data_IF_007852394235
#
_entry.id   IF_007852394235
#
_cell.length_a   1.000
_cell.length_b   1.000
_cell.length_c   1.000
_cell.angle_alpha   90.00
_cell.angle_beta   90.00
_cell.angle_gamma   90.00
#
_symmetry.space_group_name_H-M   'P 1'
#
loop_
_entity.id
_entity.type
_entity.pdbx_description
1 polymer ?
#
# COMPACT_ATOMS: atom_id res chain seq x y z
N UNK A 1 -25.28 -13.57 0.01
CA UNK A 1 -25.16 -13.87 1.65
C UNK A 1 -23.78 -14.78 1.75
N UNK A 2 -22.99 -15.35 2.25
CA UNK A 2 -21.96 -16.39 1.95
C UNK A 2 -22.80 -17.60 2.77
N UNK A 3 -23.34 -18.03 1.44
CA UNK A 3 -24.38 -19.62 2.75
C UNK A 3 -23.51 -20.20 3.04
N UNK A 4 -22.31 -20.65 2.29
CA UNK A 4 -21.03 -21.80 2.47
C UNK A 4 -19.86 -21.20 1.69
N UNK A 5 -18.85 -22.00 2.77
CA UNK A 5 -17.08 -21.80 2.37
C UNK A 5 -16.86 -23.18 2.57
N UNK A 6 -15.76 -23.56 1.24
CA UNK A 6 -15.22 -24.41 0.97
C UNK A 6 -13.69 -24.23 0.62
N UNK A 7 -12.71 -25.00 1.77
CA UNK A 7 -11.34 -24.68 1.48
C UNK A 7 -11.00 -25.24 0.04
N UNK A 8 -11.05 -26.24 -0.45
CA UNK A 8 -10.37 -26.52 -1.83
C UNK A 8 -11.00 -25.73 -3.12
N UNK A 9 -11.85 -24.85 -2.92
CA UNK A 9 -12.85 -23.84 -3.80
C UNK A 9 -12.01 -22.27 -3.41
N UNK A 10 -11.78 -21.79 -2.43
CA UNK A 10 -11.22 -20.94 -1.81
C UNK A 10 -9.41 -21.08 -2.43
N UNK A 11 -9.26 -22.14 -1.87
CA UNK A 11 -7.48 -22.54 -2.80
C UNK A 11 -7.23 -22.05 -4.14
N UNK A 12 -8.23 -22.39 -4.94
CA UNK A 12 -8.30 -22.54 -6.30
C UNK A 12 -8.40 -21.12 -6.31
N UNK A 13 -9.50 -20.00 -5.98
CA UNK A 13 -9.51 -19.18 -6.13
C UNK A 13 -8.30 -18.23 -6.06
N UNK A 14 -7.88 -18.67 -4.99
CA UNK A 14 -6.52 -17.62 -4.72
C UNK A 14 -5.48 -17.86 -5.41
N UNK A 15 -5.15 -19.43 -5.91
CA UNK A 15 -3.88 -19.48 -6.61
C UNK A 15 -4.61 -19.41 -8.30
N UNK A 16 -5.99 -18.68 -8.67
CA UNK A 16 -5.81 -18.58 -9.78
C UNK A 16 -6.07 -17.27 -10.33
N UNK A 17 -6.13 -16.14 -9.25
CA UNK A 17 -6.15 -14.89 -8.95
C UNK A 17 -4.85 -14.57 -9.12
N UNK A 18 -4.21 -15.47 -8.36
CA UNK A 18 -2.55 -14.77 -8.34
C UNK A 18 -2.12 -15.30 -9.38
N UNK A 19 -2.51 -16.21 -10.21
CA UNK A 19 -1.52 -16.90 -11.58
C UNK A 19 -1.81 -15.56 -12.76
N UNK A 20 -3.08 -14.94 -12.27
CA UNK A 20 -3.80 -13.75 -13.50
C UNK A 20 -3.10 -12.49 -13.10
N UNK A 21 -3.37 -11.79 -12.11
CA UNK A 21 -2.67 -11.53 -11.28
C UNK A 21 -1.36 -10.67 -11.84
N UNK A 22 -0.38 -11.71 -11.39
CA UNK A 22 1.09 -12.26 -11.74
C UNK A 22 1.46 -11.88 -13.18
N UNK A 23 0.30 -12.64 -14.28
CA UNK A 23 0.50 -12.46 -15.45
C UNK A 23 0.04 -10.95 -15.96
N UNK A 24 -0.94 -10.18 -15.16
CA UNK A 24 -1.35 -8.79 -15.80
C UNK A 24 -0.40 -7.57 -15.20
N UNK A 25 0.56 -8.61 -14.32
CA UNK A 25 1.44 -7.38 -13.25
C UNK A 25 2.87 -7.42 -14.49
N UNK A 26 3.13 -8.61 -15.32
CA UNK A 26 4.13 -8.63 -16.33
C UNK A 26 3.70 -7.45 -17.36
N UNK A 27 2.22 -8.12 -18.39
CA UNK A 27 2.04 -7.20 -18.90
C UNK A 27 1.89 -5.87 -18.91
N UNK A 28 1.42 -5.16 -17.79
CA UNK A 28 1.39 -3.41 -17.99
C UNK A 28 3.09 -3.51 -17.31
N UNK A 29 3.80 -3.92 -16.75
CA UNK A 29 5.28 -3.35 -16.58
C UNK A 29 5.64 -3.29 -17.65
N UNK A 30 5.82 -4.46 -18.61
CA UNK A 30 6.06 -4.22 -20.04
C UNK A 30 5.57 -3.19 -20.92
N UNK A 31 4.47 -2.88 -20.76
CA UNK A 31 3.49 -1.64 -21.30
C UNK A 31 3.86 -0.52 -20.79
N UNK A 32 4.28 -0.49 -19.45
CA UNK A 32 4.98 0.41 -19.03
C UNK A 32 6.42 1.17 -19.28
N UNK A 33 7.16 0.27 -19.81
CA UNK A 33 8.25 0.45 -20.05
C UNK A 33 8.53 0.58 -21.45
N UNK A 34 7.25 0.10 -22.30
CA UNK A 34 7.98 0.49 -23.75
C UNK A 34 6.70 1.73 -23.74
N UNK A 35 6.06 2.50 -23.00
CA UNK A 35 5.62 3.61 -22.54
C UNK A 35 6.68 4.74 -22.23
N UNK A 36 7.70 4.44 -21.56
CA UNK A 36 8.74 4.94 -20.94
C UNK A 36 9.99 5.02 -21.94
N UNK A 37 9.73 4.14 -22.52
CA UNK A 37 11.17 4.21 -23.58
C UNK A 37 10.55 5.18 -24.87
N UNK A 38 9.33 5.01 -25.68
CA UNK A 38 8.70 5.75 -26.52
C UNK A 38 8.69 7.51 -25.76
N UNK A 39 7.96 7.86 -24.74
CA UNK A 39 8.17 8.66 -24.37
C UNK A 39 9.53 9.70 -24.28
N UNK A 40 10.89 8.44 -24.13
CA UNK A 40 11.97 9.15 -24.26
C UNK A 40 12.18 10.02 -25.63
N UNK A 41 12.32 8.95 -26.25
CA UNK A 41 12.31 9.01 -27.77
C UNK A 41 11.57 10.42 -28.51
N UNK A 42 10.53 10.21 -28.05
CA UNK A 42 9.26 11.87 -28.01
C UNK A 42 10.46 12.94 -27.52
N UNK A 43 10.98 12.66 -26.39
CA UNK A 43 11.65 13.93 -25.44
C UNK A 43 12.61 14.45 -26.05
N UNK A 44 13.57 13.42 -27.59
CA UNK A 44 14.74 13.56 -27.58
C UNK A 44 14.98 14.59 -28.55
N UNK A 45 13.90 15.44 -28.59
CA UNK A 45 14.28 17.00 -29.47
C UNK A 45 13.87 16.11 -31.21
N UNK A 46 14.56 15.53 -31.40
CA UNK A 46 14.23 15.36 -33.09
C UNK A 46 13.24 15.32 -33.85
N UNK A 47 11.70 15.29 -32.86
CA UNK A 47 10.30 15.23 -33.83
C UNK A 47 9.90 16.33 -33.46
N UNK A 48 9.42 17.23 -34.02
CA UNK A 48 8.73 18.59 -34.30
C UNK A 48 7.47 18.72 -35.32
N UNK A 49 6.39 19.29 -35.56
CA UNK A 49 5.24 19.81 -36.35
C UNK A 49 3.95 19.00 -36.09
N UNK A 50 2.89 18.83 -37.15
CA UNK A 50 1.64 19.18 -36.40
C UNK A 50 1.31 16.93 -36.38
N UNK A 51 1.92 16.49 -37.07
CA UNK A 51 2.12 14.80 -37.01
C UNK A 51 2.54 14.54 -35.65
N UNK A 52 3.67 15.03 -35.22
CA UNK A 52 4.56 15.14 -33.42
C UNK A 52 3.33 15.10 -32.35
N UNK A 53 2.80 16.48 -32.65
CA UNK A 53 1.48 16.83 -32.00
C UNK A 53 0.03 16.14 -31.90
N UNK A 54 0.05 15.23 -33.00
CA UNK A 54 -0.89 14.39 -32.60
C UNK A 54 -0.84 13.12 -32.30
N UNK A 55 0.47 12.61 -32.58
CA UNK A 55 1.26 11.42 -31.64
C UNK A 55 1.27 11.49 -30.41
N UNK A 56 1.92 12.58 -29.81
CA UNK A 56 1.86 12.77 -28.65
C UNK A 56 0.80 13.13 -27.58
N UNK A 57 -0.15 13.77 -28.28
CA UNK A 57 -1.94 14.02 -27.91
C UNK A 57 -2.35 12.40 -27.43
N UNK A 58 -2.49 11.63 -28.24
CA UNK A 58 -2.90 10.23 -28.48
C UNK A 58 -2.17 9.33 -27.44
N UNK A 59 -1.12 9.91 -27.19
CA UNK A 59 -0.47 9.25 -25.88
C UNK A 59 -0.34 9.59 -24.83
N UNK A 60 -0.78 10.31 -24.87
CA UNK A 60 -0.93 11.43 -23.25
C UNK A 60 -1.99 11.69 -22.72
N UNK A 61 -3.24 11.86 -23.74
CA UNK A 61 -4.84 11.45 -23.26
C UNK A 61 -5.27 10.30 -23.93
N UNK A 62 -4.63 8.96 -23.98
CA UNK A 62 -5.17 8.15 -24.31
C UNK A 62 -4.30 7.06 -23.58
N UNK A 63 -3.46 6.33 -24.43
CA UNK A 63 -2.08 5.40 -23.59
C UNK A 63 -1.91 5.20 -22.47
N UNK A 64 -1.18 7.26 -22.06
CA UNK A 64 -1.02 7.12 -20.56
C UNK A 64 -1.59 6.64 -19.48
N UNK A 65 -3.23 7.38 -19.46
CA UNK A 65 -4.16 6.78 -18.57
C UNK A 65 -4.33 5.62 -18.62
N UNK A 66 -4.70 4.70 -20.15
CA UNK A 66 -5.50 3.79 -20.01
C UNK A 66 -4.12 2.43 -19.04
N UNK A 67 -2.65 2.93 -19.43
CA UNK A 67 -1.77 1.92 -18.51
C UNK A 67 -1.27 2.39 -17.09
N UNK A 68 -2.06 3.09 -17.27
CA UNK A 68 -1.87 3.79 -15.55
C UNK A 68 -3.05 3.20 -14.93
N UNK A 69 -3.74 3.24 -15.04
CA UNK A 69 -5.63 2.90 -14.77
C UNK A 69 -5.59 1.22 -14.94
N UNK A 70 -4.51 0.44 -15.61
CA UNK A 70 -4.41 -1.23 -15.67
C UNK A 70 -3.84 -1.39 -14.75
N UNK A 71 -2.46 -0.46 -14.61
CA UNK A 71 -1.56 -0.88 -13.15
C UNK A 71 -2.39 -0.85 -11.90
N UNK A 72 -3.05 0.05 -11.77
CA UNK A 72 -3.39 0.45 -10.70
C UNK A 72 -4.94 -0.60 -10.22
N UNK A 73 -5.67 -1.04 -10.91
CA UNK A 73 -6.48 -2.82 -10.99
C UNK A 73 -5.70 -3.29 -10.82
N UNK A 74 -5.12 -3.59 -11.45
CA UNK A 74 -3.89 -5.18 -10.79
C UNK A 74 -3.03 -4.84 -9.28
N UNK A 75 -2.61 -3.85 -9.04
CA UNK A 75 -2.18 -3.66 -7.26
C UNK A 75 -3.57 -3.49 -7.16
N UNK A 76 -4.71 -3.51 -7.14
CA UNK A 76 -5.72 -2.99 -6.23
C UNK A 76 -6.37 -4.35 -6.25
N UNK A 77 -6.83 -5.80 -7.49
CA UNK A 77 -6.88 -6.78 -7.29
C UNK A 77 -5.67 -7.20 -6.18
N UNK A 78 -4.57 -7.41 -6.38
CA UNK A 78 -3.60 -7.80 -5.21
C UNK A 78 -3.60 -7.63 -4.55
N UNK A 79 -4.22 -6.55 -3.73
CA UNK A 79 -4.14 -5.98 -2.29
C UNK A 79 -5.45 -6.50 -1.40
N UNK A 80 -6.45 -7.03 -2.59
CA UNK A 80 -7.74 -7.69 -2.10
C UNK A 80 -7.25 -8.46 -2.19
N UNK A 81 -6.58 -9.34 -3.10
CA UNK A 81 -6.21 -11.11 -3.00
C UNK A 81 -5.85 -11.17 -1.60
N UNK A 82 -4.65 -10.19 -1.48
CA UNK A 82 -3.81 -10.82 0.04
C UNK A 82 -4.75 -10.39 1.59
N UNK A 83 -5.71 -9.67 0.99
CA UNK A 83 -7.32 -9.62 1.97
C UNK A 83 -7.61 -10.64 2.50
N UNK A 84 -8.12 -11.10 1.17
CA UNK A 84 -8.94 -12.41 1.01
C UNK A 84 -7.99 -13.52 1.36
N UNK A 85 -6.54 -13.72 1.27
CA UNK A 85 -6.20 -14.56 1.12
C UNK A 85 -5.56 -15.20 3.19
N UNK A 86 -5.53 -13.87 3.63
CA UNK A 86 -5.29 -13.87 5.02
C UNK A 86 -6.29 -14.01 5.92
N UNK A 87 -7.88 -13.50 5.41
CA UNK A 87 -9.29 -14.01 6.33
C UNK A 87 -9.30 -15.70 5.86
N UNK A 88 -9.45 -16.15 4.50
CA UNK A 88 -9.32 -17.16 4.45
C UNK A 88 -8.58 -18.11 5.39
N UNK A 89 -7.31 -18.02 5.92
CA UNK A 89 -6.37 -18.51 6.22
C UNK A 89 -6.84 -19.23 8.15
N UNK A 90 -7.90 -17.60 8.29
CA UNK A 90 -8.51 -17.83 9.84
C UNK A 90 -9.42 -18.88 9.84
N UNK A 91 -10.35 -18.57 8.75
CA UNK A 91 -11.28 -19.46 8.88
C UNK A 91 -11.12 -21.44 8.30
N UNK A 92 -9.91 -21.40 7.69
CA UNK A 92 -9.46 -22.51 6.99
C UNK A 92 -9.57 -23.87 8.06
N UNK A 93 -9.14 -23.34 9.53
CA UNK A 93 -8.80 -24.43 10.76
C UNK A 93 -10.23 -25.05 10.96
N UNK A 94 -11.18 -24.59 10.21
CA UNK A 94 -12.47 -25.31 10.48
C UNK A 94 -12.91 -26.09 9.42
N UNK A 95 -11.97 -25.82 8.22
CA UNK A 95 -13.04 -26.73 7.18
C UNK A 95 -14.01 -26.40 6.84
N UNK A 96 -14.56 -27.16 5.75
CA UNK A 96 -15.99 -26.93 5.10
C UNK A 96 -16.92 -26.61 6.14
N UNK A 97 -17.93 -25.42 5.69
CA UNK A 97 -18.55 -25.06 6.61
C UNK A 97 -19.90 -24.36 5.91
N UNK A 98 -21.00 -24.83 6.47
CA UNK A 98 -22.63 -24.63 5.43
C UNK A 98 -23.24 -23.62 6.93
N UNK A 99 -23.58 -22.57 6.82
CA UNK A 99 -24.42 -21.71 7.65
C UNK A 99 -25.64 -22.43 7.99
N UNK A 100 -26.77 -23.18 6.93
CA UNK A 100 -27.81 -23.64 7.21
C UNK A 100 -27.56 -24.87 7.99
N UNK A 101 -26.33 -25.98 7.71
CA UNK A 101 -26.53 -27.30 8.20
C UNK A 101 -26.05 -26.92 10.06
N UNK A 102 -24.86 -25.57 9.76
CA UNK A 102 -25.01 -25.31 11.29
C UNK A 102 -26.13 -25.20 11.96
N UNK A 103 -26.99 -24.13 11.34
CA UNK A 103 -27.62 -23.43 12.53
C UNK A 103 -28.57 -24.48 12.38
N UNK A 104 -29.01 -25.58 11.74
CA UNK A 104 -29.98 -26.62 12.21
C UNK A 104 -29.05 -27.45 12.65
N UNK A 105 -27.95 -27.81 13.18
CA UNK A 105 -27.51 -28.56 14.14
C UNK A 105 -27.56 -28.19 15.52
N UNK A 106 -27.06 -26.34 15.49
CA UNK A 106 -27.65 -25.65 16.59
C UNK A 106 -28.92 -26.02 17.23
N UNK A 107 -29.97 -25.68 16.27
CA UNK A 107 -31.30 -25.97 16.97
C UNK A 107 -31.52 -26.77 17.64
N UNK A 108 -30.99 -28.15 16.69
CA UNK A 108 -31.39 -29.71 17.23
C UNK A 108 -30.35 -30.16 18.78
N UNK A 109 -29.30 -29.07 19.04
CA UNK A 109 -28.75 -29.25 20.75
C UNK A 109 -29.44 -28.64 21.28
N UNK A 110 -29.89 -27.56 21.04
CA UNK A 110 -30.55 -26.69 21.74
C UNK A 110 -31.39 -27.38 22.58
N UNK A 111 -32.72 -27.94 21.70
CA UNK A 111 -33.30 -28.72 21.77
C UNK A 111 -33.02 -29.59 22.94
N UNK A 112 -31.98 -30.40 22.85
CA UNK A 112 -31.56 -32.13 23.64
C UNK A 112 -31.17 -30.94 24.64
N UNK A 113 -29.88 -30.00 25.03
CA UNK A 113 -30.15 -29.54 26.11
C UNK A 113 -31.07 -28.93 26.73
N UNK A 114 -32.43 -28.41 26.17
CA UNK A 114 -33.30 -27.60 27.17
C UNK A 114 -34.06 -28.83 27.47
N UNK A 115 -33.87 -30.67 27.06
CA UNK A 115 -34.97 -31.51 27.31
C UNK A 115 -34.13 -32.15 28.47
N UNK A 116 -32.76 -32.20 28.61
CA UNK A 116 -31.83 -32.73 29.46
C UNK A 116 -32.22 -31.46 30.88
N UNK A 117 -32.02 -30.72 30.66
CA UNK A 117 -32.82 -29.19 31.70
C UNK A 117 -33.89 -29.99 32.49
N UNK A 118 -34.71 -29.89 31.79
CA UNK A 118 -36.06 -30.46 31.85
C UNK A 118 -36.34 -31.63 32.74
N UNK A 119 -35.72 -32.82 32.39
CA UNK A 119 -35.43 -33.91 33.13
C UNK A 119 -35.04 -33.71 34.31
N UNK A 120 -33.45 -32.86 34.67
CA UNK A 120 -32.93 -32.24 35.72
C UNK A 120 -34.01 -31.99 36.70
N UNK A 121 -34.88 -31.08 36.17
CA UNK A 121 -35.84 -30.01 36.99
C UNK A 121 -37.32 -31.15 37.45
N UNK A 122 -37.10 -32.26 36.76
CA UNK A 122 -38.37 -33.36 37.12
C UNK A 122 -37.60 -34.61 37.98
N UNK A 123 -36.52 -34.79 37.81
CA UNK A 123 -35.80 -35.39 38.99
C UNK A 123 -35.57 -34.69 40.24
N UNK A 124 -35.37 -34.00 40.29
CA UNK A 124 -35.23 -32.84 41.77
C UNK A 124 -36.56 -32.87 42.30
N UNK A 125 -37.72 -32.67 41.28
CA UNK A 125 -38.90 -32.54 42.30
C UNK A 125 -39.49 -34.31 42.61
N UNK A 126 -38.92 -35.38 41.83
CA UNK A 126 -39.25 -36.49 42.07
C UNK A 126 -38.48 -37.00 43.66
N UNK A 127 -36.90 -36.39 43.96
CA UNK A 127 -36.58 -36.39 44.81
C UNK A 127 -36.90 -35.87 46.23
N UNK A 128 -37.91 -34.96 46.13
CA UNK A 128 -38.17 -34.15 47.07
C UNK A 128 -39.65 -35.04 47.68
N UNK A 129 -39.92 -35.53 46.59
CA UNK A 129 -41.31 -36.14 46.78
C UNK A 129 -40.77 -37.86 47.65
N UNK A 130 -39.69 -38.16 47.52
CA UNK A 130 -39.19 -39.47 47.95
C UNK A 130 -39.81 -40.79 47.01
N UNK A 131 -40.32 -40.27 45.63
CA UNK A 131 -40.35 -41.48 44.77
C UNK A 131 -39.51 -42.16 44.22
N UNK A 132 -38.40 -41.48 44.19
CA UNK A 132 -36.74 -42.27 43.22
C UNK A 132 -35.71 -42.70 44.29
N UNK A 133 -35.27 -44.23 43.99
CA UNK A 133 -34.63 -44.59 44.80
C UNK A 133 -33.22 -43.57 44.58
N UNK A 134 -32.52 -43.40 45.85
CA UNK A 134 -31.33 -42.59 45.29
C UNK A 134 -29.71 -43.05 44.32
N UNK A 135 -29.89 -44.26 44.33
CA UNK A 135 -29.07 -44.83 43.42
C UNK A 135 -29.41 -44.21 42.00
N UNK A 136 -30.49 -44.50 41.61
CA UNK A 136 -31.38 -44.75 40.26
C UNK A 136 -31.66 -43.20 39.90
N UNK A 137 -31.61 -41.91 41.03
CA UNK A 137 -31.43 -40.58 40.73
C UNK A 137 -30.06 -39.84 40.44
N UNK A 138 -29.14 -40.45 41.68
CA UNK A 138 -28.22 -39.95 40.97
C UNK A 138 -27.27 -40.60 39.79
N UNK A 139 -27.89 -41.56 39.02
CA UNK A 139 -27.47 -42.23 37.92
C UNK A 139 -27.96 -41.50 36.54
N UNK A 140 -29.63 -40.93 36.94
CA UNK A 140 -30.21 -40.20 36.20
C UNK A 140 -29.87 -38.94 35.89
N UNK A 141 -29.49 -38.28 37.14
CA UNK A 141 -28.43 -36.92 37.24
C UNK A 141 -27.03 -36.70 36.62
N UNK A 142 -26.46 -37.80 36.76
CA UNK A 142 -25.18 -37.71 36.13
C UNK A 142 -25.44 -37.74 34.39
N UNK A 143 -26.44 -38.67 33.83
CA UNK A 143 -26.36 -38.73 32.50
C UNK A 143 -27.26 -37.66 31.87
N UNK A 144 -27.72 -37.05 32.30
CA UNK A 144 -28.53 -35.45 32.05
C UNK A 144 -27.63 -34.63 32.21
N UNK A 145 -26.73 -34.03 33.92
CA UNK A 145 -25.68 -32.76 33.61
C UNK A 145 -24.53 -33.50 32.61
N UNK A 146 -24.11 -34.93 31.98
CA UNK A 146 -23.08 -34.97 31.75
C UNK A 146 -23.86 -34.59 29.65
N UNK A 147 -25.02 -35.08 29.46
CA UNK A 147 -25.89 -34.63 28.37
C UNK A 147 -25.53 -32.72 28.01
N UNK A 148 -26.20 -32.22 29.51
CA UNK A 148 -26.57 -30.77 29.18
C UNK A 148 -24.90 -29.83 28.93
N UNK A 149 -23.71 -30.35 29.89
CA UNK A 149 -22.40 -30.26 29.33
C UNK A 149 -21.82 -30.24 28.11
N UNK A 150 -22.28 -32.07 27.25
CA UNK A 150 -21.68 -31.78 26.36
C UNK A 150 -22.43 -30.83 25.13
N UNK A 151 -24.04 -30.85 25.35
CA UNK A 151 -24.41 -30.09 24.50
C UNK A 151 -23.82 -28.66 24.27
N UNK A 152 -23.84 -27.77 25.48
CA UNK A 152 -22.93 -26.70 25.52
C UNK A 152 -21.45 -26.47 25.04
N UNK A 153 -21.32 -27.63 25.68
CA UNK A 153 -20.04 -27.34 24.55
C UNK A 153 -20.21 -27.34 23.10
N UNK A 154 -20.70 -28.15 22.46
CA UNK A 154 -20.76 -28.20 20.70
C UNK A 154 -21.76 -27.17 20.36
N UNK A 155 -22.95 -26.58 21.04
CA UNK A 155 -23.15 -25.22 20.80
C UNK A 155 -22.23 -23.98 20.69
N UNK A 156 -21.55 -24.20 21.54
CA UNK A 156 -20.56 -23.13 21.74
C UNK A 156 -19.31 -23.50 20.42
N UNK A 157 -18.81 -24.51 19.82
CA UNK A 157 -18.12 -24.72 18.94
C UNK A 157 -18.86 -24.45 17.56
N UNK A 158 -20.15 -24.57 17.14
CA UNK A 158 -21.14 -23.87 16.49
C UNK A 158 -21.35 -22.63 16.15
N UNK A 159 -21.14 -22.28 17.44
CA UNK A 159 -21.02 -20.22 17.17
C UNK A 159 -19.42 -19.94 17.15
N UNK A 160 -18.91 -20.54 17.71
CA UNK A 160 -17.34 -20.17 17.04
C UNK A 160 -17.20 -20.45 15.69
N UNK A 161 -17.95 -21.39 14.67
CA UNK A 161 -17.95 -21.21 13.46
C UNK A 161 -18.74 -20.60 12.67
N UNK A 162 -20.01 -20.17 13.24
CA UNK A 162 -20.71 -19.26 12.68
C UNK A 162 -20.30 -18.03 12.62
N UNK A 163 -19.53 -17.04 14.18
CA UNK A 163 -18.88 -16.34 13.80
C UNK A 163 -17.72 -16.06 12.84
N UNK A 164 -17.33 -17.04 13.08
CA UNK A 164 -16.09 -17.08 11.85
C UNK A 164 -16.58 -16.85 10.27
N UNK A 165 -17.12 -17.51 9.92
CA UNK A 165 -18.14 -17.33 9.16
C UNK A 165 -18.61 -16.05 8.27
N UNK A 166 -18.99 -15.30 9.26
CA UNK A 166 -19.53 -14.24 9.68
C UNK A 166 -18.46 -13.01 9.17
N UNK A 167 -17.54 -13.41 9.85
CA UNK A 167 -16.38 -12.10 10.05
C UNK A 167 -15.76 -12.57 8.75
N UNK A 168 -15.23 -13.88 8.16
CA UNK A 168 -14.80 -14.10 6.62
C UNK A 168 -15.77 -13.71 5.89
N UNK A 169 -17.11 -13.61 5.65
CA UNK A 169 -17.93 -12.48 4.82
C UNK A 169 -18.25 -10.84 4.65
N UNK A 170 -18.03 -10.97 6.28
CA UNK A 170 -17.96 -9.34 5.58
C UNK A 170 -16.20 -8.64 5.69
N UNK A 171 -15.37 -9.42 6.04
CA UNK A 171 -14.43 -8.56 5.18
C UNK A 171 -13.57 -9.39 4.04
N UNK A 172 -14.84 -9.87 3.31
CA UNK A 172 -14.36 -10.31 1.88
C UNK A 172 -15.15 -10.04 0.92
N UNK A 173 -16.85 -9.56 0.93
CA UNK A 173 -17.65 -9.60 0.08
C UNK A 173 -17.20 -8.39 -0.66
N UNK A 174 -17.18 -7.43 -0.20
CA UNK A 174 -16.93 -6.27 -0.74
C UNK A 174 -15.39 -5.96 -1.79
N UNK A 175 -14.54 -6.96 -1.63
CA UNK A 175 -13.07 -7.16 -2.24
C UNK A 175 -13.65 -7.85 -3.95
N UNK A 176 -12.84 -6.84 -4.39
CA UNK A 176 -12.41 -6.32 -5.97
C UNK A 176 -13.62 -6.50 -6.63
N UNK A 177 -14.56 -5.52 -6.16
CA UNK A 177 -15.99 -4.78 -6.99
C UNK A 177 -15.61 -3.94 -7.73
N UNK A 178 -14.74 -2.62 -6.92
CA UNK A 178 -14.23 -1.73 -7.82
C UNK A 178 -13.01 -1.98 -9.17
N UNK A 179 -11.93 -3.05 -8.28
CA UNK A 179 -11.30 -3.74 -9.76
C UNK A 179 -11.79 -3.95 -10.68
N UNK A 180 -13.05 -4.64 -10.41
CA UNK A 180 -13.88 -5.42 -11.75
C UNK A 180 -14.34 -4.63 -12.34
N UNK A 181 -15.55 -3.44 -11.44
CA UNK A 181 -15.60 -2.34 -12.10
C UNK A 181 -14.70 -1.72 -13.11
N UNK A 182 -13.63 -0.97 -12.70
CA UNK A 182 -12.18 -0.49 -13.53
C UNK A 182 -12.13 -1.38 -14.35
N UNK A 183 -12.43 -2.74 -14.21
CA UNK A 183 -11.51 -3.42 -15.16
C UNK A 183 -12.03 -3.72 -16.82
N UNK A 184 -13.49 -3.80 -15.97
CA UNK A 184 -14.97 -3.82 -17.12
C UNK A 184 -14.76 -2.44 -18.34
N UNK A 185 -14.74 -1.05 -17.46
CA UNK A 185 -14.73 -0.49 -18.29
C UNK A 185 -12.97 0.03 -19.04
N UNK A 186 -11.97 -0.49 -18.36
CA UNK A 186 -11.00 -0.66 -19.44
C UNK A 186 -10.90 -1.68 -20.23
N UNK A 187 -11.16 -2.83 -20.15
CA UNK A 187 -11.55 -3.44 -21.49
C UNK A 187 -12.60 -3.16 -22.66
N UNK A 188 -13.37 -2.26 -22.10
CA UNK A 188 -14.17 -1.35 -23.22
C UNK A 188 -13.55 -0.19 -23.73
N UNK A 189 -12.48 0.29 -22.26
CA UNK A 189 -11.48 1.08 -23.93
C UNK A 189 -10.43 0.52 -24.59
N UNK A 190 -9.63 -0.66 -24.37
CA UNK A 190 -8.82 -1.16 -24.92
C UNK A 190 -9.62 -1.74 -26.42
N UNK A 191 -10.54 -1.94 -26.15
CA UNK A 191 -11.44 -2.71 -27.78
C UNK A 191 -11.68 -1.72 -28.24
N UNK A 192 -12.00 -0.26 -28.10
CA UNK A 192 -12.21 1.04 -28.64
C UNK A 192 -10.77 1.68 -29.38
N UNK A 193 -9.51 1.35 -28.80
CA UNK A 193 -8.38 1.41 -29.50
C UNK A 193 -8.27 1.27 -30.88
N UNK A 194 -9.23 -0.22 -31.09
CA UNK A 194 -9.16 -0.55 -32.52
C UNK A 194 -9.35 0.47 -33.17
N UNK A 195 -10.32 1.26 -33.35
CA UNK A 195 -11.19 2.49 -33.95
C UNK A 195 -9.92 3.72 -34.37
N UNK A 196 -8.76 3.59 -33.79
CA UNK A 196 -8.21 4.94 -33.58
C UNK A 196 -7.41 4.98 -35.10
N UNK A 197 -7.64 5.85 -35.76
CA UNK A 197 -6.87 5.81 -36.82
C UNK A 197 -5.66 6.58 -37.02
N UNK A 198 -4.91 6.53 -37.66
CA UNK A 198 -3.31 7.17 -38.03
C UNK A 198 -3.30 7.33 -39.61
N UNK A 199 -3.22 8.38 -40.12
CA UNK A 199 -3.73 8.59 -41.62
C UNK A 199 -2.41 8.83 -42.42
N UNK A 200 -1.92 8.66 -43.28
CA UNK A 200 -0.87 8.66 -44.52
C UNK A 200 0.49 10.01 -44.10
N UNK A 201 -0.38 10.90 -43.64
CA UNK A 201 0.67 11.98 -42.80
C UNK A 201 0.80 12.00 -41.06
N UNK A 202 0.41 10.52 -40.34
CA UNK A 202 1.03 10.33 -39.63
C UNK A 202 -0.12 11.00 -38.60
N UNK A 203 -1.38 11.62 -38.66
CA UNK A 203 -2.42 12.44 -37.32
C UNK A 203 -2.97 11.67 -37.38
N UNK A 204 -3.20 11.30 -36.13
CA UNK A 204 -4.16 10.44 -35.16
C UNK A 204 -5.43 11.00 -34.60
N UNK A 205 -6.89 10.22 -35.45
CA UNK A 205 -7.88 10.55 -35.27
C UNK A 205 -8.59 9.85 -34.23
N UNK A 206 -8.70 10.20 -33.02
CA UNK A 206 -9.31 9.44 -31.68
C UNK A 206 -10.59 9.32 -31.26
N UNK A 207 -11.69 8.16 -31.49
CA UNK A 207 -12.83 8.47 -31.42
C UNK A 207 -12.92 8.99 -29.80
N UNK A 208 -14.34 9.63 -29.71
CA UNK A 208 -14.76 10.79 -28.64
C UNK A 208 -15.10 9.50 -27.72
N UNK A 209 -15.79 8.32 -27.84
CA UNK A 209 -15.80 7.30 -26.84
C UNK A 209 -14.82 6.54 -26.26
N UNK A 210 -13.55 6.89 -26.46
CA UNK A 210 -12.16 6.16 -25.28
C UNK A 210 -12.19 7.18 -23.92
N UNK A 211 -12.40 8.69 -24.41
CA UNK A 211 -12.01 9.71 -23.50
C UNK A 211 -13.22 9.88 -22.52
N UNK A 212 -15.24 9.55 -22.89
CA UNK A 212 -15.93 9.16 -21.78
C UNK A 212 -15.26 7.92 -21.01
N UNK A 213 -14.85 6.80 -21.40
CA UNK A 213 -14.40 5.39 -21.24
C UNK A 213 -13.29 5.55 -19.96
N UNK A 214 -12.15 6.25 -20.28
CA UNK A 214 -11.36 6.73 -19.30
C UNK A 214 -12.00 7.91 -18.26
N UNK A 215 -12.60 8.48 -18.59
CA UNK A 215 -13.82 9.26 -17.39
C UNK A 215 -14.17 8.54 -16.59
N UNK A 216 -15.31 7.58 -17.30
CA UNK A 216 -15.37 6.33 -16.31
C UNK A 216 -15.09 5.92 -15.30
N UNK A 217 -13.94 5.27 -16.38
CA UNK A 217 -12.88 4.59 -15.11
C UNK A 217 -12.15 5.63 -13.84
N UNK A 218 -11.73 6.77 -14.07
CA UNK A 218 -11.31 7.39 -13.34
C UNK A 218 -12.30 7.64 -12.26
N UNK A 219 -13.41 7.76 -12.43
CA UNK A 219 -14.31 7.78 -11.38
C UNK A 219 -14.84 6.40 -10.21
N UNK A 220 -13.70 5.83 -10.53
CA UNK A 220 -13.78 4.46 -9.71
C UNK A 220 -12.83 4.41 -8.86
N UNK A 221 -13.12 4.45 -7.62
CA UNK A 221 -11.78 4.83 -6.86
C UNK A 221 -11.89 3.11 -6.71
N UNK A 222 -10.43 3.02 -6.50
CA UNK A 222 -9.73 2.13 -6.23
C UNK A 222 -9.12 1.71 -4.92
N UNK A 223 -9.35 1.38 -3.84
CA UNK A 223 -9.18 0.99 -2.38
C UNK A 223 -8.82 -0.46 -2.02
N UNK A 224 -7.10 -0.47 -2.12
CA UNK A 224 -6.80 -2.03 -2.18
C UNK A 224 -6.76 -2.43 -0.41
N UNK A 225 -7.59 -3.62 -0.53
CA UNK A 225 -7.96 -4.28 0.79
C UNK A 225 -8.93 -3.24 1.59
N UNK A 226 -10.02 -3.67 1.68
CA UNK A 226 -11.41 -2.92 2.70
C UNK A 226 -10.97 -3.96 4.00
N UNK A 227 -9.91 -4.10 4.35
CA UNK A 227 -10.03 -4.71 5.62
C UNK A 227 -8.11 -4.65 5.75
N UNK A 228 -7.11 -3.43 5.50
CA UNK A 228 -6.49 -3.19 6.43
C UNK A 228 -5.66 -4.05 6.60
N UNK A 229 -4.67 -4.61 5.54
CA UNK A 229 -3.47 -5.89 6.19
C UNK A 229 -2.09 -4.87 5.77
N UNK A 230 -2.25 -3.50 5.47
CA UNK A 230 -0.87 -2.97 5.02
C UNK A 230 -0.07 -1.99 6.14
N UNK A 231 -0.98 -1.99 7.43
CA UNK A 231 -0.65 -1.03 8.49
C UNK A 231 -0.37 -2.16 9.70
N UNK A 232 0.81 -3.19 9.62
CA UNK A 232 1.40 -3.42 10.89
C UNK A 232 2.71 -2.70 11.47
N UNK A 233 2.12 -1.90 12.25
CA UNK A 233 2.55 -0.44 12.91
C UNK A 233 1.84 0.64 12.85
N UNK A 234 0.89 1.24 12.39
CA UNK A 234 0.48 2.27 12.28
C UNK A 234 -0.95 1.93 13.41
N UNK A 235 -1.19 2.68 14.42
CA UNK A 235 -2.52 2.81 15.06
C UNK A 235 -3.59 3.53 14.32
N UNK A 236 -4.64 2.60 14.38
CA UNK A 236 -6.23 3.06 13.33
C UNK A 236 -6.59 4.64 13.50
N UNK A 237 -6.59 5.21 14.65
CA UNK A 237 -6.56 6.88 15.05
C UNK A 237 -5.63 7.78 14.04
N UNK A 238 -4.64 7.49 13.29
CA UNK A 238 -3.82 7.81 12.48
C UNK A 238 -4.31 7.22 11.07
N UNK A 239 -4.53 5.89 10.76
CA UNK A 239 -4.89 5.86 9.85
C UNK A 239 -6.36 6.66 9.21
N UNK A 240 -7.00 6.55 9.95
CA UNK A 240 -8.72 7.37 9.82
C UNK A 240 -7.84 9.22 9.15
N UNK A 241 -7.39 9.46 9.81
CA UNK A 241 -6.83 10.76 9.52
C UNK A 241 -5.83 11.01 8.63
N UNK A 242 -5.29 9.88 7.80
CA UNK A 242 -4.75 9.74 6.55
C UNK A 242 -5.81 9.44 5.46
N UNK A 243 -6.14 8.23 5.98
CA UNK A 243 -7.89 8.50 4.77
C UNK A 243 -8.84 9.78 4.39
N UNK A 244 -8.82 10.17 5.92
CA UNK A 244 -9.32 11.82 5.73
C UNK A 244 -8.53 12.78 4.62
N UNK A 245 -7.36 12.78 4.64
CA UNK A 245 -6.57 13.75 3.58
C UNK A 245 -6.50 13.23 2.55
N UNK A 246 -6.32 11.98 2.25
CA UNK A 246 -6.45 11.54 0.63
C UNK A 246 -7.84 12.00 -0.15
N UNK A 247 -8.98 11.74 1.31
CA UNK A 247 -9.89 11.89 0.50
C UNK A 247 -10.76 13.29 0.29
N UNK A 248 -9.67 13.85 0.41
CA UNK A 248 -9.78 15.29 0.65
C UNK A 248 -9.85 15.92 -1.05
N UNK A 249 -10.11 17.58 -0.96
CA UNK A 249 -10.21 18.44 -2.29
C UNK A 249 -8.85 18.99 -2.43
N UNK A 250 -7.69 18.29 -1.43
CA UNK A 250 -6.22 19.15 -1.82
C UNK A 250 -5.57 18.72 -2.77
N UNK A 251 -4.65 19.61 -3.20
CA UNK A 251 -3.11 19.00 -4.34
C UNK A 251 -2.75 17.74 -4.22
N UNK A 252 -2.35 17.34 -4.84
CA UNK A 252 -1.32 15.69 -4.34
C UNK A 252 -0.17 16.19 -3.30
N UNK A 253 0.58 17.69 -3.54
CA UNK A 253 1.70 18.44 -2.74
C UNK A 253 0.93 17.78 -1.30
N UNK A 254 0.06 19.17 -1.17
CA UNK A 254 -0.43 19.18 0.01
C UNK A 254 -1.19 18.20 0.67
N UNK A 255 -1.37 16.99 0.28
CA UNK A 255 -2.11 15.81 0.62
C UNK A 255 -0.61 14.96 1.41
N UNK A 256 0.24 14.54 0.29
CA UNK A 256 1.73 14.38 0.82
C UNK A 256 2.43 15.19 1.94
N UNK A 257 2.34 16.32 2.21
CA UNK A 257 2.55 17.26 3.32
C UNK A 257 2.04 16.44 4.50
N UNK A 258 0.75 16.84 4.38
CA UNK A 258 -0.11 16.19 5.85
C UNK A 258 -0.08 14.89 5.86
N UNK A 259 -0.14 13.51 4.81
CA UNK A 259 0.54 12.46 5.34
C UNK A 259 1.77 12.45 5.63
N UNK A 260 2.50 13.02 5.62
CA UNK A 260 4.22 12.71 6.74
C UNK A 260 4.10 13.42 7.77
N UNK A 261 3.53 14.63 7.78
CA UNK A 261 2.97 14.94 9.22
C UNK A 261 2.12 14.32 9.98
N UNK A 262 1.60 13.72 9.20
CA UNK A 262 0.37 12.56 10.61
C UNK A 262 1.45 11.25 10.73
N UNK A 263 2.45 10.68 9.81
CA UNK A 263 3.66 9.77 10.22
C UNK A 263 4.56 10.63 11.15
N UNK A 264 5.24 11.48 11.02
CA UNK A 264 5.80 12.64 12.07
C UNK A 264 5.28 12.30 13.56
N UNK A 265 3.77 12.66 13.38
CA UNK A 265 3.41 12.25 14.52
C UNK A 265 3.42 11.54 15.58
N UNK A 266 3.12 9.94 14.90
CA UNK A 266 3.22 8.76 15.17
C UNK A 266 4.41 8.71 15.69
N UNK A 267 5.43 8.92 14.87
CA UNK A 267 6.68 8.93 14.84
C UNK A 267 7.25 8.94 16.48
N UNK A 268 6.88 10.46 16.65
CA UNK A 268 7.01 11.10 18.07
C UNK A 268 6.15 10.82 19.16
N UNK A 269 5.11 10.18 19.18
CA UNK A 269 4.20 9.47 19.77
C UNK A 269 4.85 8.00 20.50
N UNK A 270 5.67 7.36 19.66
CA UNK A 270 6.15 6.08 20.14
C UNK A 270 7.59 6.43 21.37
N UNK A 271 7.78 7.93 21.34
CA UNK A 271 8.68 8.29 22.78
C UNK A 271 8.39 9.37 22.93
N UNK A 272 7.55 10.50 23.50
CA UNK A 272 7.85 11.62 23.25
C UNK A 272 8.78 12.44 24.17
N UNK A 273 9.43 11.58 25.04
CA UNK A 273 10.16 12.07 26.73
C UNK A 273 11.55 12.23 25.68
N UNK A 274 11.97 10.85 25.37
CA UNK A 274 13.15 10.71 24.50
C UNK A 274 13.33 12.51 23.45
N UNK A 275 12.53 12.79 22.63
CA UNK A 275 12.04 13.84 21.68
C UNK A 275 12.36 15.01 22.33
N UNK A 276 11.83 15.00 23.84
CA UNK A 276 11.87 16.50 24.62
C UNK A 276 13.17 16.63 25.26
N UNK A 277 13.42 15.23 25.96
CA UNK A 277 15.01 15.54 26.40
C UNK A 277 16.37 16.11 25.11
N UNK A 278 15.92 15.32 24.43
CA UNK A 278 16.56 15.61 23.24
C UNK A 278 16.55 17.03 22.44
N UNK A 279 15.26 17.65 22.24
CA UNK A 279 15.16 18.73 21.79
C UNK A 279 15.59 20.02 23.02
N UNK A 280 15.48 19.82 24.43
CA UNK A 280 16.00 20.47 25.25
C UNK A 280 17.35 20.65 25.43
N UNK A 281 18.14 19.83 25.08
CA UNK A 281 19.59 19.63 25.11
C UNK A 281 19.87 20.29 23.78
N UNK A 282 19.64 19.96 22.76
CA UNK A 282 19.71 20.75 21.17
C UNK A 282 19.56 22.13 21.41
N UNK A 283 18.33 22.37 21.95
CA UNK A 283 18.29 24.23 22.00
C UNK A 283 19.34 25.11 22.85
N UNK A 284 19.92 24.17 24.14
CA UNK A 284 20.61 25.29 25.01
C UNK A 284 21.85 24.87 24.57
N UNK A 285 22.25 24.24 23.25
CA UNK A 285 23.91 24.41 23.22
C UNK A 285 23.67 24.67 21.43
N UNK A 286 23.73 25.95 21.22
CA UNK A 286 24.08 26.43 19.79
C UNK A 286 25.33 25.37 18.63
N UNK A 287 26.10 25.08 19.36
CA UNK A 287 27.29 24.42 18.18
C UNK A 287 26.38 22.72 18.55
N UNK A 288 26.65 22.40 17.43
CA UNK A 288 26.34 20.93 16.60
C UNK A 288 27.50 19.74 17.01
N UNK A 289 28.83 20.37 17.12
CA UNK A 289 29.99 19.82 17.33
C UNK A 289 29.87 19.78 19.09
N UNK A 290 28.78 20.30 19.80
CA UNK A 290 29.08 20.14 21.37
C UNK A 290 29.22 18.59 21.96
N UNK A 291 29.66 18.53 23.02
CA UNK A 291 29.74 17.28 23.56
C UNK A 291 28.68 16.65 23.62
N UNK A 292 27.61 17.74 24.27
CA UNK A 292 26.07 17.71 24.77
C UNK A 292 25.24 16.90 23.53
N UNK A 293 25.16 17.47 22.55
CA UNK A 293 24.58 17.31 21.79
C UNK A 293 24.51 15.97 20.81
N UNK A 294 25.85 15.61 20.57
CA UNK A 294 26.41 14.53 20.38
C UNK A 294 25.93 13.14 21.47
N UNK A 295 26.17 13.89 22.67
CA UNK A 295 25.39 12.72 23.65
C UNK A 295 24.01 12.54 23.80
N UNK A 296 23.36 14.00 22.97
CA UNK A 296 22.22 13.68 23.19
C UNK A 296 21.47 13.04 21.89
N UNK A 297 22.07 13.10 20.55
CA UNK A 297 21.71 12.26 19.51
C UNK A 297 22.15 10.67 20.19
N UNK A 298 23.18 10.29 20.30
CA UNK A 298 23.57 9.06 20.67
C UNK A 298 22.57 8.59 21.80
N UNK A 299 22.15 9.19 22.79
CA UNK A 299 20.80 9.01 23.79
C UNK A 299 19.55 8.67 23.15
N UNK A 300 19.05 9.88 22.19
CA UNK A 300 17.78 9.34 21.76
C UNK A 300 18.11 8.35 20.62
N UNK A 301 19.16 8.01 20.01
CA UNK A 301 19.56 6.98 19.10
C UNK A 301 19.45 5.42 19.66
N UNK A 302 19.74 5.49 21.31
CA UNK A 302 19.29 4.37 22.41
C UNK A 302 17.84 3.78 22.66
N UNK A 303 17.25 5.18 22.46
CA UNK A 303 16.00 4.97 22.51
C UNK A 303 15.04 4.69 21.94
N UNK A 304 15.45 5.30 20.44
CA UNK A 304 14.60 4.85 19.48
C UNK A 304 15.27 3.22 18.87
N UNK A 305 15.88 2.53 19.10
CA UNK A 305 16.45 1.29 19.01
C UNK A 305 15.60 0.28 19.69
N UNK A 306 14.92 1.20 20.24
CA UNK A 306 14.31 -0.23 21.77
C UNK A 306 12.84 0.00 21.33
N UNK A 307 12.25 0.73 20.41
CA UNK A 307 10.79 0.78 20.18
C UNK A 307 10.77 -0.72 19.16
N UNK A 308 9.28 -1.21 19.52
CA UNK A 308 9.10 -2.50 18.47
C UNK A 308 8.78 -1.89 17.04
N UNK A 309 9.29 -1.28 16.34
CA UNK A 309 9.05 -0.62 15.18
C UNK A 309 9.99 -0.98 14.25
N UNK A 310 10.08 -1.17 13.13
CA UNK A 310 10.91 -1.30 11.54
C UNK A 310 10.65 -0.25 10.87
N UNK A 311 11.31 1.08 10.73
CA UNK A 311 11.58 2.53 10.49
C UNK A 311 11.12 1.86 8.69
N UNK A 312 11.95 1.22 8.31
CA UNK A 312 11.69 1.11 6.93
C UNK A 312 10.58 0.54 6.58
N UNK A 313 9.55 -0.10 7.33
CA UNK A 313 8.04 -0.67 7.52
C UNK A 313 7.15 0.86 7.56
N UNK A 314 7.79 1.62 8.09
CA UNK A 314 6.90 2.88 8.59
C UNK A 314 7.14 3.78 6.98
N UNK A 315 8.57 3.91 6.61
CA UNK A 315 8.84 4.63 5.17
C UNK A 315 8.11 4.19 3.96
N UNK A 316 7.95 2.73 3.89
CA UNK A 316 7.32 1.89 2.92
C UNK A 316 5.27 2.67 2.86
N UNK A 317 5.06 2.12 4.39
CA UNK A 317 3.45 2.78 4.58
C UNK A 317 3.36 4.46 3.83
N UNK A 318 4.64 5.33 4.13
CA UNK A 318 4.12 6.62 3.94
C UNK A 318 4.31 6.69 2.28
N UNK A 319 5.31 6.19 1.86
CA UNK A 319 5.85 5.78 0.66
C UNK A 319 3.80 5.53 -0.39
N UNK A 320 4.09 4.38 0.59
CA UNK A 320 2.49 3.64 -0.70
C UNK A 320 1.09 4.55 -0.10
N UNK A 321 0.97 5.00 0.77
CA UNK A 321 0.16 6.44 0.81
C UNK A 321 -0.07 7.60 0.13
N UNK A 322 1.48 8.06 -0.54
CA UNK A 322 1.64 9.26 -1.07
C UNK A 322 1.42 8.54 -2.43
N UNK A 323 2.16 7.67 -2.75
CA UNK A 323 1.98 6.92 -4.21
C UNK A 323 0.18 6.72 -4.56
N UNK A 324 -0.49 6.11 -3.78
CA UNK A 324 -1.96 6.21 -3.44
C UNK A 324 -2.64 7.59 -3.63
N UNK A 325 -2.58 9.03 -3.53
CA UNK A 325 -2.40 10.28 -4.07
C UNK A 325 -2.22 10.70 -5.45
N UNK A 326 -0.77 10.08 -6.00
CA UNK A 326 -0.17 10.47 -6.58
C UNK A 326 -0.23 9.86 -8.82
N UNK A 327 -1.53 9.06 -8.02
CA UNK A 327 -2.39 8.11 -9.22
C UNK A 327 -3.10 8.90 -10.20
N UNK A 328 -3.86 10.17 -9.89
CA UNK A 328 -5.31 10.57 -10.49
C UNK A 328 -4.56 11.28 -11.88
N UNK A 329 -3.51 11.28 -12.55
CA UNK A 329 -3.67 11.69 -13.67
C UNK A 329 -2.13 10.94 -14.74
N UNK A 330 -1.57 9.79 -14.07
CA UNK A 330 -0.57 8.85 -14.61
C UNK A 330 0.59 10.04 -14.66
N UNK A 331 1.50 9.85 -15.30
CA UNK A 331 2.68 10.26 -15.16
C UNK A 331 2.88 11.66 -15.50
N UNK A 332 3.30 12.20 -14.32
CA UNK A 332 3.37 13.97 -13.86
C UNK A 332 4.77 14.10 -12.99
N UNK A 333 5.78 14.28 -14.21
CA UNK A 333 6.93 14.68 -14.00
C UNK A 333 6.84 16.11 -12.78
N UNK A 334 6.35 16.91 -13.15
CA UNK A 334 6.21 18.25 -12.17
C UNK A 334 5.35 17.28 -11.20
N UNK A 335 4.42 16.93 -10.40
CA UNK A 335 4.40 16.46 -9.33
C UNK A 335 5.10 15.65 -8.36
N UNK A 336 5.89 14.50 -9.71
CA UNK A 336 7.31 14.23 -8.85
C UNK A 336 8.27 14.83 -8.24
N UNK A 337 8.39 15.84 -8.99
CA UNK A 337 9.26 17.02 -8.91
C UNK A 337 8.68 17.54 -7.32
N UNK A 338 7.71 18.21 -7.44
CA UNK A 338 7.09 18.56 -6.03
C UNK A 338 6.47 18.02 -5.13
N UNK A 339 7.30 16.76 -5.46
CA UNK A 339 6.93 15.44 -4.12
C UNK A 339 8.98 15.23 -3.68
N UNK A 340 9.13 15.34 -4.45
CA UNK A 340 10.81 15.08 -3.85
C UNK A 340 12.17 16.26 -3.88
N UNK A 341 11.82 17.13 -4.80
CA UNK A 341 12.46 18.10 -4.36
C UNK A 341 12.92 18.53 -2.80
N UNK A 342 13.81 19.30 -2.34
CA UNK A 342 14.18 20.22 -1.02
C UNK A 342 13.41 21.09 -0.73
N UNK A 343 12.72 20.73 0.71
CA UNK A 343 12.15 21.53 0.90
C UNK A 343 10.42 21.12 0.56
N UNK A 344 10.36 19.84 0.03
CA UNK A 344 9.03 19.26 -0.28
C UNK A 344 8.50 17.86 0.72
N UNK A 345 7.44 17.70 0.41
CA UNK A 345 6.99 16.76 1.51
C UNK A 345 7.49 14.95 1.51
N UNK A 346 8.60 14.75 0.32
CA UNK A 346 9.17 13.56 0.61
C UNK A 346 10.83 14.08 0.93
N UNK A 347 11.15 14.94 1.16
CA UNK A 347 12.39 15.66 1.47
C UNK A 347 12.87 15.04 3.30
N UNK A 348 12.37 14.39 3.97
CA UNK A 348 12.70 13.65 4.80
C UNK A 348 13.88 14.27 5.84
N UNK A 349 14.63 14.18 4.98
CA UNK A 349 16.13 14.82 5.61
C UNK A 349 15.61 16.24 6.54
N UNK A 350 15.06 17.21 5.90
CA UNK A 350 15.23 18.33 6.00
C UNK A 350 13.61 19.02 6.79
N UNK A 351 12.47 18.18 6.53
CA UNK A 351 11.71 18.20 7.41
C UNK A 351 11.36 18.50 8.98
N UNK A 352 10.87 19.72 9.24
CA UNK A 352 11.23 20.05 10.51
C UNK A 352 10.03 19.59 11.11
N UNK A 353 10.16 18.55 12.08
CA UNK A 353 8.67 18.60 13.12
C UNK A 353 8.49 19.67 14.00
N UNK A 354 7.24 19.85 13.68
CA UNK A 354 6.48 21.44 14.25
C UNK A 354 7.86 22.67 13.77
N UNK A 355 7.63 23.25 15.75
CA UNK A 355 8.98 24.27 15.72
C UNK A 355 10.34 23.93 16.20
N UNK A 356 10.53 22.19 16.08
CA UNK A 356 11.70 21.80 16.23
C UNK A 356 13.06 22.35 15.68
N UNK A 357 13.08 22.66 14.70
CA UNK A 357 14.14 22.96 14.05
C UNK A 357 15.43 21.82 13.45
N UNK A 358 14.10 20.51 13.78
CA UNK A 358 15.07 19.51 13.49
C UNK A 358 14.08 17.94 12.34
N UNK A 359 14.61 17.27 11.96
CA UNK A 359 13.59 15.76 10.93
C UNK A 359 14.04 15.07 12.45
N UNK A 360 12.34 14.74 12.57
CA UNK A 360 12.53 12.61 13.18
C UNK A 360 13.25 12.11 12.63
N UNK A 361 12.84 12.05 10.95
CA UNK A 361 13.09 11.10 10.36
C UNK A 361 14.73 10.90 10.12
N UNK A 362 15.10 11.67 10.82
CA UNK A 362 17.10 12.02 10.15
C UNK A 362 17.54 11.39 11.24
N UNK A 363 16.92 10.75 12.00
CA UNK A 363 18.11 10.61 13.84
C UNK A 363 17.87 8.95 13.62
N UNK A 364 18.63 8.21 14.56
CA UNK A 364 19.21 6.95 14.62
C UNK A 364 18.05 5.78 15.03
N UNK A 365 17.13 6.14 14.04
CA UNK A 365 16.62 5.03 13.88
C UNK A 365 17.20 3.21 13.64
N UNK A 366 17.48 3.22 12.93
CA UNK A 366 17.91 2.12 12.25
C UNK A 366 19.71 1.64 12.57
N UNK A 367 20.08 1.80 13.87
CA UNK A 367 21.79 1.52 14.10
C UNK A 367 22.40 2.29 13.36
N UNK A 368 23.33 1.87 12.57
CA UNK A 368 24.32 3.06 11.62
C UNK A 368 24.56 3.70 10.52
N UNK A 369 22.74 3.69 10.18
CA UNK A 369 22.79 4.19 8.95
C UNK A 369 22.50 5.38 8.84
N UNK A 370 23.10 6.56 7.79
CA UNK A 370 23.42 7.88 7.71
C UNK A 370 21.99 8.49 7.76
N UNK A 371 22.18 9.80 8.39
CA UNK A 371 20.82 10.46 8.51
C UNK A 371 19.86 10.66 6.69
N UNK A 372 20.40 10.36 5.97
CA UNK A 372 19.89 10.99 4.86
C UNK A 372 19.46 9.25 4.19
N UNK A 373 19.47 8.12 4.80
CA UNK A 373 19.16 7.00 4.75
C UNK A 373 17.00 7.06 3.90
N UNK A 374 16.43 7.52 4.81
CA UNK A 374 15.03 7.32 4.86
C UNK A 374 14.28 8.20 4.07
N UNK A 375 15.01 9.40 3.78
CA UNK A 375 14.94 10.43 2.82
C UNK A 375 15.23 9.77 1.00
N UNK A 376 16.72 9.16 1.19
CA UNK A 376 16.99 8.39 -0.54
C UNK A 376 16.43 7.29 -0.31
N UNK A 377 16.01 6.50 0.70
CA UNK A 377 15.21 5.08 0.32
C UNK A 377 14.05 5.89 0.10
N UNK A 378 13.16 6.78 0.68
CA UNK A 378 11.40 7.16 0.14
C UNK A 378 11.76 7.71 -1.30
N UNK A 379 12.96 8.62 -1.75
CA UNK A 379 12.71 8.75 -2.92
C UNK A 379 12.83 7.80 -4.08
N UNK A 380 13.95 6.54 -3.77
CA UNK A 380 14.10 5.30 -4.66
C UNK A 380 13.01 4.61 -4.26
N UNK A 381 12.10 4.09 -3.53
CA UNK A 381 10.95 3.81 -3.38
C UNK A 381 9.55 4.66 -3.99
N UNK A 382 9.36 5.79 -3.80
CA UNK A 382 7.96 6.30 -4.69
C UNK A 382 8.25 6.88 -5.95
N UNK A 383 9.47 7.08 -6.09
CA UNK A 383 10.07 7.61 -7.77
C UNK A 383 9.80 5.69 -8.56
N UNK A 384 10.00 4.26 -7.90
CA UNK A 384 9.99 3.10 -8.56
C UNK A 384 8.10 3.07 -8.46
N UNK A 385 7.68 4.01 -7.59
CA UNK A 385 5.97 3.33 -7.81
C UNK A 385 5.02 4.28 -8.70
N UNK A 386 5.62 5.66 -8.41
CA UNK A 386 5.03 6.82 -9.75
C UNK A 386 5.52 7.13 -11.42
N UNK A 387 6.77 6.29 -11.22
CA UNK A 387 7.39 6.51 -12.61
C UNK A 387 7.84 5.45 -13.26
N UNK A 388 7.92 3.98 -12.90
CA UNK A 388 7.83 3.03 -13.40
C UNK A 388 9.35 3.08 -14.68
N UNK A 389 10.44 3.49 -14.27
CA UNK A 389 11.84 3.67 -14.98
C UNK A 389 12.28 3.16 -14.78
N UNK A 390 13.28 2.42 -15.39
CA UNK A 390 14.84 1.74 -14.86
C UNK A 390 15.37 2.08 -13.94
N UNK A 391 15.95 1.69 -12.78
CA UNK A 391 16.72 2.32 -11.15
C UNK A 391 17.80 2.92 -12.02
N UNK A 392 18.53 2.48 -13.01
CA UNK A 392 19.38 3.34 -13.41
C UNK A 392 19.02 4.86 -13.90
N UNK A 393 18.10 5.07 -14.52
CA UNK A 393 17.75 6.22 -14.76
C UNK A 393 16.87 6.73 -13.62
N UNK A 394 16.82 6.55 -12.55
CA UNK A 394 15.90 7.11 -10.86
C UNK A 394 17.46 7.57 -10.41
N UNK A 395 18.28 6.69 -10.59
CA UNK A 395 19.52 7.08 -9.33
C UNK A 395 20.22 8.52 -10.43
N UNK A 396 19.96 8.81 -12.07
CA UNK A 396 20.56 9.96 -12.84
C UNK A 396 19.61 10.71 -12.15
N UNK A 397 18.46 10.81 -12.50
CA UNK A 397 17.56 11.87 -12.08
C UNK A 397 17.59 12.18 -10.43
N UNK A 398 18.40 11.28 -9.29
CA UNK A 398 18.04 11.89 -8.16
C UNK A 398 19.60 12.47 -7.73
N UNK A 399 20.74 12.29 -8.56
CA UNK A 399 21.88 13.15 -8.28
C UNK A 399 21.55 14.66 -9.42
N UNK A 400 20.87 14.79 -10.25
CA UNK A 400 20.65 15.81 -11.10
C UNK A 400 20.03 17.06 -9.98
N UNK A 401 18.93 16.45 -9.33
CA UNK A 401 17.86 17.38 -8.66
C UNK A 401 19.25 17.98 -7.75
N UNK A 402 19.83 17.07 -7.24
CA UNK A 402 20.88 18.03 -5.37
C UNK A 402 21.23 19.04 -6.84
N UNK A 403 21.81 18.84 -7.79
CA UNK A 403 22.49 20.12 -8.20
C UNK A 403 21.78 21.11 -8.68
N UNK A 404 20.72 21.12 -8.80
CA UNK A 404 19.86 21.78 -8.98
C UNK A 404 19.26 23.36 -8.00
N UNK A 405 18.32 22.13 -6.54
CA UNK A 405 18.17 23.11 -5.40
C UNK A 405 19.46 23.88 -5.36
N UNK A 406 21.04 23.20 -5.37
CA UNK A 406 22.07 24.27 -5.17
C UNK A 406 21.90 25.38 -6.20
N UNK A 407 21.51 25.65 -7.16
CA UNK A 407 21.24 26.44 -8.23
C UNK A 407 20.14 27.36 -9.00
N UNK A 408 19.80 28.09 -7.96
CA UNK A 408 18.61 29.01 -7.83
C UNK A 408 18.45 29.65 -9.19
N UNK A 409 18.82 29.39 -10.42
CA UNK A 409 18.94 30.71 -11.40
C UNK A 409 18.71 30.64 -12.78
N UNK A 410 18.72 29.51 -13.54
CA UNK A 410 17.69 29.54 -14.92
C UNK A 410 16.80 28.07 -15.08
N UNK A 411 15.76 28.11 -15.57
CA UNK A 411 14.67 26.73 -15.64
C UNK A 411 14.69 26.42 -17.32
N UNK A 412 14.19 25.13 -17.65
CA UNK A 412 13.75 24.88 -19.02
C UNK A 412 14.64 24.83 -20.32
N UNK A 413 16.36 25.12 -20.47
CA UNK A 413 16.80 24.96 -21.87
C UNK A 413 18.08 24.09 -21.50
N UNK A 414 18.15 22.90 -19.95
CA UNK A 414 19.27 22.52 -20.26
C UNK A 414 18.78 21.14 -20.28
N UNK A 415 17.67 20.35 -19.93
CA UNK A 415 16.94 19.16 -19.94
C UNK A 415 17.22 18.43 -21.09
N UNK A 416 16.64 19.37 -21.98
CA UNK A 416 16.83 18.48 -23.76
C UNK A 416 18.46 18.11 -23.97
N UNK A 417 19.24 18.73 -23.09
CA UNK A 417 20.83 18.63 -23.34
C UNK A 417 21.55 17.07 -22.41
N UNK A 418 20.67 17.05 -21.25
CA UNK A 418 21.62 15.76 -20.07
C UNK A 418 20.77 14.73 -20.58
N UNK A 419 19.31 14.49 -21.41
CA UNK A 419 18.78 13.46 -21.76
C UNK A 419 19.07 12.94 -23.38
N UNK A 420 19.62 13.95 -23.93
CA UNK A 420 20.26 13.74 -25.55
C UNK A 420 21.59 13.21 -25.43
N UNK A 421 22.30 13.51 -24.17
CA UNK A 421 24.00 12.98 -24.17
C UNK A 421 23.75 11.25 -24.02
N UNK A 422 22.91 10.40 -23.65
CA UNK A 422 23.02 9.53 -23.17
C UNK A 422 23.04 8.31 -24.72
N UNK A 423 22.78 8.72 -25.57
CA UNK A 423 23.07 8.61 -27.33
C UNK A 423 24.24 8.55 -28.38
N UNK A 424 25.37 9.24 -28.26
CA UNK A 424 26.25 9.77 -28.86
C UNK A 424 27.31 9.14 -28.24
N UNK A 425 28.33 8.54 -29.21
CA UNK A 425 30.04 8.24 -28.90
C UNK A 425 30.49 9.72 -28.65
N UNK A 426 30.12 10.87 -28.53
CA UNK A 426 30.52 11.76 -27.84
C UNK A 426 30.12 12.07 -26.42
N UNK A 427 29.09 11.71 -26.27
CA UNK A 427 28.22 11.27 -24.93
C UNK A 427 29.28 10.27 -23.57
N UNK A 428 29.29 9.75 -24.31
CA UNK A 428 30.44 8.41 -23.15
C UNK A 428 31.41 9.53 -22.40
N UNK A 429 32.39 10.50 -23.41
CA UNK A 429 33.18 11.55 -22.74
C UNK A 429 32.73 12.57 -21.89
N UNK A 430 31.29 12.71 -21.90
CA UNK A 430 30.26 13.47 -20.36
C UNK A 430 30.35 12.55 -19.16
N UNK A 431 29.62 11.45 -19.62
CA UNK A 431 29.17 10.67 -18.75
C UNK A 431 30.73 9.72 -17.70
N UNK A 432 31.57 9.95 -18.32
CA UNK A 432 32.86 9.30 -17.86
C UNK A 432 33.12 10.74 -16.64
N UNK A 433 33.05 11.93 -17.25
CA UNK A 433 33.66 12.67 -16.60
C UNK A 433 32.09 13.74 -15.66
N UNK A 434 31.23 12.85 -15.40
CA UNK A 434 30.09 13.17 -15.09
C UNK A 434 29.33 11.70 -13.79
N UNK A 435 30.41 10.45 -13.95
CA UNK A 435 31.04 9.61 -12.74
C UNK A 435 31.36 10.14 -11.84
N UNK A 436 31.63 11.20 -11.71
CA UNK A 436 32.44 11.81 -10.35
C UNK A 436 31.43 12.51 -9.73
N UNK A 437 30.14 12.70 -10.43
CA UNK A 437 28.96 13.96 -9.75
C UNK A 437 28.09 13.39 -9.06
N UNK A 438 28.61 12.48 -7.99
CA UNK A 438 27.05 11.81 -7.45
C UNK A 438 28.46 11.42 -5.66
N UNK A 439 28.72 12.12 -5.23
CA UNK A 439 30.39 12.00 -4.45
C UNK A 439 29.76 11.24 -3.20
N UNK A 440 28.96 10.26 -2.97
CA UNK A 440 28.88 9.96 -1.96
C UNK A 440 28.17 8.43 -2.35
N UNK A 441 28.96 7.65 -2.55
CA UNK A 441 28.68 5.62 -2.75
C UNK A 441 27.07 5.44 -2.14
N UNK A 442 27.17 6.01 -0.86
CA UNK A 442 25.66 6.01 0.08
C UNK A 442 24.26 6.56 -0.21
N UNK A 443 24.27 7.36 -1.63
CA UNK A 443 22.85 7.55 -1.44
C UNK A 443 22.40 7.14 -2.65
N UNK A 444 23.07 7.29 -3.75
CA UNK A 444 22.75 5.85 -4.76
C UNK A 444 22.60 4.00 -4.24
N UNK A 445 22.97 4.30 -3.17
CA UNK A 445 22.77 2.78 -2.16
C UNK A 445 21.31 2.30 -1.67
N UNK A 446 20.87 3.72 -1.08
CA UNK A 446 19.54 3.72 -0.51
C UNK A 446 18.74 3.57 -1.16
N UNK A 447 18.94 4.59 -2.21
CA UNK A 447 17.88 4.73 -3.58
C UNK A 447 17.80 3.58 -4.26
N UNK A 448 18.55 2.73 -4.21
CA UNK A 448 18.33 1.11 -4.81
C UNK A 448 17.56 0.59 -3.85
N UNK A 449 17.89 0.72 -2.56
CA UNK A 449 17.37 -0.17 -1.56
C UNK A 449 15.75 0.34 -1.71
N UNK A 450 15.24 1.12 -2.00
CA UNK A 450 14.05 1.44 -1.83
C UNK A 450 13.25 1.13 -3.53
N UNK A 451 13.75 1.57 -4.46
CA UNK A 451 13.91 0.79 -5.79
C UNK A 451 13.25 -0.90 -5.27
N UNK A 452 14.31 -1.56 -4.75
CA UNK A 452 14.24 -3.29 -4.27
C UNK A 452 13.50 -3.39 -3.64
N UNK A 453 13.05 -2.65 -2.54
CA UNK A 453 12.24 -3.37 -1.64
C UNK A 453 10.67 -2.27 -2.26
N UNK A 454 10.35 -1.63 -3.36
CA UNK A 454 9.33 -1.36 -3.52
C UNK A 454 9.00 -2.87 -4.73
N UNK A 455 9.52 -3.27 -5.22
CA UNK A 455 9.99 -4.17 -6.03
C UNK A 455 9.53 -5.64 -5.25
N UNK A 456 10.55 -5.53 -4.09
CA UNK A 456 10.03 -7.30 -3.33
C UNK A 456 8.66 -7.12 -2.93
N UNK A 457 8.01 -6.11 -2.32
CA UNK A 457 6.71 -5.87 -1.64
C UNK A 457 5.43 -5.59 -2.28
N UNK A 458 5.51 -4.90 -3.79
CA UNK A 458 4.37 -5.40 -4.93
C UNK A 458 4.85 -6.26 -6.33
N UNK A 459 6.18 -6.78 -6.05
CA UNK A 459 6.07 -8.14 -6.95
C UNK A 459 5.98 -9.30 -5.74
N UNK A 460 4.97 -9.70 -5.86
CA UNK A 460 4.63 -11.21 -5.51
C UNK A 460 3.44 -11.88 -6.21
#
# INVERSE_FOLDING_TARGET
MVTKYNVSESNQLVSGLQANLANSREVYNNLSQAMGNFFSALLSNQLQGATYASANRYFSQVLNPLVTKGKQIVLDGEGDLKTFTREAKKINDYGDLDKTKLEADKQVKEETKRSAETHLSELNSWKALKTIEPYIYDQLVKMAETTQTQMTKDIKKIDEKLRALETFETNTNELFIDSFTALEAFQRAVVELKNVKISSSGFVTIPDNIFKLISEMDGVKLAAGDGNSYYKGLPSGYRDEIEKIIDSELSATEKADKIASIYEQYLYSLNPEAFKKYDEIRKKYDDEKSFERIKAEEELTKELQKLPIDIREIARMLGDDVISISSKNGFDYMEFYNMVQTNHPLDLKKREFGDSGYSIWSRGWSGNESTDFLGNYLYGYYGQGVLAIGGETLKIAGGVAQIWSDREKRPLKIIGYVVGATLSPIGTLLVWKLKDYGDNAGDGKYIQMGIDDYEKYHKK
#
